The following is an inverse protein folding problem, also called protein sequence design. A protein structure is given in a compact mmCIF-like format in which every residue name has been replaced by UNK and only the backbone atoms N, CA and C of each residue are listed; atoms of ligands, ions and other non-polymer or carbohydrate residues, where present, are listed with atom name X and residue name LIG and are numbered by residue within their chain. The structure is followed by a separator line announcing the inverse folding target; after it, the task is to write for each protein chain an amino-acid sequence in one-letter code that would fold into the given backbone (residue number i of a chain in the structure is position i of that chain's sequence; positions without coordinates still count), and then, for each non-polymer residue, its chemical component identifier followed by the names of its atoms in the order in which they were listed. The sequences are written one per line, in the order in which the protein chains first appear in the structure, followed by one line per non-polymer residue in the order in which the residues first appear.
data_IF_210359105551
#
_entry.id   IF_210359105551
#
_cell.length_a   1.000
_cell.length_b   1.000
_cell.length_c   1.000
_cell.angle_alpha   90.00
_cell.angle_beta   90.00
_cell.angle_gamma   90.00
#
_symmetry.space_group_name_H-M   'P 1'
#
loop_
_entity.id
_entity.type
_entity.pdbx_description
1 polymer ?
#
# COMPACT_ATOMS: atom_id res chain seq x y z
N UNK A 1 35.86 3.60 14.10
CA UNK A 1 34.87 4.53 14.54
C UNK A 1 33.82 4.49 14.29
N UNK A 2 32.98 4.57 15.69
CA UNK A 2 31.24 4.12 15.96
C UNK A 2 30.50 5.07 15.82
N UNK A 3 29.26 4.37 14.84
CA UNK A 3 28.32 5.45 14.93
C UNK A 3 27.75 6.31 15.84
N UNK A 4 27.49 7.55 15.99
CA UNK A 4 26.69 8.12 17.16
C UNK A 4 25.22 6.99 17.20
N UNK A 5 25.73 6.92 18.57
CA UNK A 5 24.63 5.95 19.31
C UNK A 5 23.03 6.37 18.43
N UNK A 6 22.57 7.94 18.52
CA UNK A 6 21.63 8.65 18.29
C UNK A 6 21.15 8.35 17.57
N UNK A 7 21.83 7.96 16.29
CA UNK A 7 20.90 7.27 15.23
C UNK A 7 20.20 5.73 15.32
N UNK A 8 21.12 4.93 16.03
CA UNK A 8 20.79 3.70 16.32
C UNK A 8 19.21 3.68 16.67
N UNK A 9 18.74 4.68 17.72
CA UNK A 9 18.03 4.39 18.57
C UNK A 9 16.73 4.92 17.87
N UNK A 10 16.72 5.74 16.96
CA UNK A 10 15.67 6.23 15.60
C UNK A 10 15.29 5.16 14.19
N UNK A 11 16.47 4.32 14.30
CA UNK A 11 16.33 3.00 13.24
C UNK A 11 15.47 1.94 13.78
N UNK A 12 16.34 1.48 14.92
CA UNK A 12 15.24 0.33 15.45
C UNK A 12 14.31 0.51 15.75
N UNK A 13 13.87 1.38 16.46
CA UNK A 13 11.65 1.37 16.22
C UNK A 13 10.91 1.56 14.92
N UNK A 14 11.92 2.17 13.58
CA UNK A 14 10.95 1.97 12.76
C UNK A 14 11.19 0.71 12.34
N UNK A 15 12.35 0.21 12.11
CA UNK A 15 12.37 -1.46 11.36
C UNK A 15 11.12 -2.28 12.25
N UNK A 16 11.18 -1.66 13.26
CA UNK A 16 10.15 -2.91 14.49
C UNK A 16 8.55 -2.68 13.56
N UNK A 17 8.40 -1.77 13.15
CA UNK A 17 6.81 -0.85 12.77
C UNK A 17 6.87 -1.57 11.10
N UNK A 18 8.06 -1.89 10.40
CA UNK A 18 7.60 -2.25 9.00
C UNK A 18 7.67 -3.93 8.98
N UNK A 19 8.47 -4.77 10.12
CA UNK A 19 8.16 -5.99 10.31
C UNK A 19 6.78 -6.00 10.93
N UNK A 20 6.28 -5.13 11.60
CA UNK A 20 4.47 -5.88 11.97
C UNK A 20 3.85 -5.36 10.54
N UNK A 21 4.02 -4.25 9.89
CA UNK A 21 3.11 -4.11 8.84
C UNK A 21 3.44 -5.27 7.64
N UNK A 22 4.88 -5.96 7.54
CA UNK A 22 5.22 -6.95 6.58
C UNK A 22 4.09 -8.35 7.06
N UNK A 23 4.24 -8.21 8.63
CA UNK A 23 3.10 -9.68 8.86
C UNK A 23 1.83 -9.48 8.89
N UNK A 24 1.34 -8.25 8.70
CA UNK A 24 0.06 -7.90 8.68
C UNK A 24 -0.61 -8.44 7.40
N UNK A 25 0.55 -7.66 6.20
CA UNK A 25 0.66 -7.91 4.42
C UNK A 25 0.16 -9.71 4.32
N UNK A 26 1.31 -10.29 4.89
CA UNK A 26 1.05 -11.35 5.05
C UNK A 26 0.13 -12.25 5.06
N UNK A 27 -0.33 -11.92 6.28
CA UNK A 27 -1.75 -12.33 6.84
C UNK A 27 -2.35 -11.67 5.69
N UNK A 28 -2.95 -10.84 5.53
CA UNK A 28 -4.35 -10.05 4.56
C UNK A 28 -4.12 -11.04 3.52
N UNK A 29 -2.48 -11.05 2.50
CA UNK A 29 -2.51 -11.98 1.45
C UNK A 29 -2.62 -13.02 1.25
N UNK A 30 -2.27 -13.86 1.95
CA UNK A 30 -2.50 -15.26 2.61
C UNK A 30 -4.19 -15.40 2.85
N UNK A 31 -4.90 -14.33 3.48
CA UNK A 31 -6.60 -14.92 3.31
C UNK A 31 -7.57 -14.12 1.84
N UNK A 32 -7.02 -13.17 1.29
CA UNK A 32 -7.09 -12.82 -0.21
C UNK A 32 -7.16 -14.04 -1.45
N UNK A 33 -6.02 -14.73 -1.05
CA UNK A 33 -5.72 -15.91 -1.68
C UNK A 33 -6.49 -17.00 -1.35
N UNK A 34 -6.51 -17.15 -0.05
CA UNK A 34 -7.77 -18.50 0.59
C UNK A 34 -9.15 -17.98 -0.32
N UNK A 35 -9.28 -17.33 -0.05
CA UNK A 35 -11.21 -16.36 -0.65
C UNK A 35 -10.96 -16.41 -2.41
N UNK A 36 -10.10 -16.13 -3.26
CA UNK A 36 -9.72 -16.43 -4.63
C UNK A 36 -10.11 -17.97 -4.59
N UNK A 37 -9.82 -18.62 -4.20
CA UNK A 37 -9.37 -20.75 -4.34
C UNK A 37 -11.04 -20.93 -4.25
N UNK A 38 -12.05 -19.84 -3.26
CA UNK A 38 -13.34 -20.39 -3.47
C UNK A 38 -14.47 -19.88 -4.42
N UNK A 39 -13.95 -18.96 -5.12
CA UNK A 39 -14.67 -18.06 -6.49
C UNK A 39 -14.02 -18.93 -7.37
N UNK A 40 -14.75 -20.30 -7.50
CA UNK A 40 -14.62 -20.57 -9.12
C UNK A 40 -15.25 -19.42 -10.17
N UNK A 41 -14.76 -19.30 -11.52
CA UNK A 41 -15.62 -18.65 -12.03
C UNK A 41 -16.79 -19.53 -12.33
N UNK A 42 -17.77 -18.80 -12.74
CA UNK A 42 -19.00 -19.93 -13.62
C UNK A 42 -18.50 -20.57 -14.54
N UNK A 43 -18.94 -21.38 -14.90
CA UNK A 43 -18.33 -22.06 -16.17
C UNK A 43 -19.12 -21.13 -17.25
N UNK A 44 -20.73 -20.97 -17.27
CA UNK A 44 -21.03 -19.77 -18.23
C UNK A 44 -19.97 -18.22 -18.27
N UNK A 45 -19.34 -17.68 -17.11
CA UNK A 45 -18.72 -16.93 -17.36
C UNK A 45 -17.20 -17.19 -18.87
N UNK A 46 -16.91 -18.43 -18.03
CA UNK A 46 -15.44 -18.92 -19.07
C UNK A 46 -15.88 -19.06 -20.44
N UNK A 47 -17.34 -19.99 -20.55
CA UNK A 47 -17.93 -20.00 -22.26
C UNK A 47 -18.50 -18.38 -22.86
N UNK A 48 -18.56 -17.88 -21.87
CA UNK A 48 -18.54 -15.77 -22.48
C UNK A 48 -17.22 -15.34 -22.95
N UNK A 49 -16.28 -15.94 -22.52
CA UNK A 49 -15.18 -15.40 -22.82
C UNK A 49 -14.44 -14.70 -21.71
N UNK A 50 -15.27 -14.22 -20.57
CA UNK A 50 -14.47 -13.14 -19.94
C UNK A 50 -12.97 -13.98 -19.19
N UNK A 51 -12.28 -13.55 -19.20
CA UNK A 51 -11.29 -13.94 -18.51
C UNK A 51 -11.43 -14.67 -17.57
N UNK A 52 -11.21 -15.64 -17.37
CA UNK A 52 -11.43 -16.43 -16.12
C UNK A 52 -9.97 -16.64 -15.57
N UNK A 53 -9.94 -16.20 -14.01
CA UNK A 53 -8.71 -15.94 -13.36
C UNK A 53 -8.10 -17.68 -13.40
N UNK A 54 -6.85 -17.95 -14.48
CA UNK A 54 -6.71 -19.41 -14.65
C UNK A 54 -5.88 -19.54 -13.85
N UNK A 55 -5.47 -19.19 -12.50
CA UNK A 55 -5.12 -19.40 -11.42
C UNK A 55 -4.64 -18.17 -10.23
N UNK A 56 -5.35 -18.15 -9.17
CA UNK A 56 -5.45 -17.16 -7.88
C UNK A 56 -4.07 -17.13 -7.57
N UNK A 57 -3.10 -18.20 -7.91
CA UNK A 57 -1.27 -17.85 -7.82
C UNK A 57 -1.09 -17.14 -9.04
N UNK A 58 -1.50 -17.32 -10.16
CA UNK A 58 -0.97 -15.88 -11.06
C UNK A 58 -1.20 -14.54 -10.63
N UNK A 59 -2.41 -14.79 -10.13
CA UNK A 59 -2.90 -13.17 -10.21
C UNK A 59 -2.24 -12.45 -9.12
N UNK A 60 -2.36 -13.21 -7.90
CA UNK A 60 -1.53 -12.68 -6.86
C UNK A 60 0.35 -12.61 -6.73
N UNK A 61 0.87 -13.14 -7.81
CA UNK A 61 2.07 -13.33 -8.22
C UNK A 61 3.26 -12.07 -7.96
N UNK A 62 2.79 -10.95 -8.14
CA UNK A 62 3.47 -10.04 -7.92
C UNK A 62 3.34 -9.76 -6.49
N UNK A 63 2.27 -9.09 -5.95
CA UNK A 63 1.90 -9.18 -4.12
C UNK A 63 2.99 -10.27 -3.30
N UNK A 64 2.94 -11.63 -3.29
CA UNK A 64 3.90 -12.12 -3.07
C UNK A 64 5.56 -11.67 -3.39
N UNK A 65 5.22 -11.34 -4.90
CA UNK A 65 6.94 -10.78 -4.59
C UNK A 65 7.54 -9.93 -4.07
N UNK A 66 6.52 -8.83 -3.94
CA UNK A 66 6.90 -7.59 -3.08
C UNK A 66 7.17 -8.31 -1.52
N UNK A 67 6.49 -8.68 -1.10
CA UNK A 67 6.04 -9.25 0.50
C UNK A 67 7.66 -9.99 0.79
N UNK A 68 8.19 -10.96 -0.31
CA UNK A 68 9.64 -11.73 -0.71
C UNK A 68 10.25 -10.72 -0.42
N UNK A 69 10.42 -9.55 -1.36
CA UNK A 69 11.42 -8.70 -1.18
C UNK A 69 12.08 -7.76 0.11
N UNK A 70 10.74 -7.34 0.66
CA UNK A 70 10.54 -7.22 1.69
C UNK A 70 11.02 -7.73 2.56
N UNK A 71 10.92 -9.23 3.08
CA UNK A 71 11.76 -9.93 3.73
C UNK A 71 12.77 -9.80 4.05
N UNK A 72 13.43 -9.79 3.06
CA UNK A 72 15.02 -10.17 2.25
C UNK A 72 15.08 -8.77 3.02
N UNK A 73 14.54 -7.72 3.19
CA UNK A 73 15.73 -6.40 3.51
C UNK A 73 15.54 -5.97 5.16
N UNK A 74 14.20 -6.51 5.58
CA UNK A 74 14.28 -6.70 6.65
C UNK A 74 14.90 -7.89 7.59
N UNK A 75 15.38 -9.20 7.10
CA UNK A 75 16.01 -9.68 7.77
C UNK A 75 17.32 -9.24 7.31
N UNK A 76 17.81 -8.71 6.57
CA UNK A 76 19.05 -7.82 6.13
C UNK A 76 19.27 -7.03 7.22
N UNK A 77 18.66 -5.55 7.46
CA UNK A 77 18.29 -4.54 8.64
C UNK A 77 18.53 -5.00 9.92
N UNK A 78 17.80 -6.48 10.35
CA UNK A 78 17.78 -6.94 11.91
C UNK A 78 19.69 -7.40 11.79
N UNK A 79 19.39 -8.17 10.92
CA UNK A 79 21.30 -8.61 10.55
C UNK A 79 22.23 -7.60 11.32
N UNK A 80 21.83 -6.34 10.44
CA UNK A 80 22.97 -5.39 10.77
C UNK A 80 22.99 -4.38 11.93
N UNK A 81 21.51 -4.35 12.61
CA UNK A 81 21.68 -4.09 13.38
C UNK A 81 22.14 -4.74 14.83
N UNK A 82 22.42 -5.90 14.83
CA UNK A 82 23.06 -6.72 15.52
C UNK A 82 24.60 -6.57 15.75
N UNK A 83 24.91 -6.11 14.21
CA UNK A 83 26.42 -5.61 14.07
C UNK A 83 26.58 -4.02 13.66
N UNK A 84 26.87 -3.56 15.07
CA UNK A 84 26.60 -2.05 14.94
C UNK A 84 27.83 -0.96 13.70
N UNK A 85 29.09 -1.75 12.95
CA UNK A 85 29.29 -1.26 11.73
C UNK A 85 29.19 -2.04 10.54
N UNK A 86 28.11 -2.91 10.26
CA UNK A 86 27.52 -3.34 9.65
C UNK A 86 26.42 -2.64 8.14
N UNK A 87 25.70 -2.06 9.45
CA UNK A 87 25.06 -0.84 8.87
C UNK A 87 25.56 0.10 7.79
N UNK A 88 26.63 0.66 8.60
CA UNK A 88 27.49 2.00 7.84
C UNK A 88 27.95 1.62 6.58
N UNK A 89 28.27 -0.01 6.21
CA UNK A 89 28.88 -0.73 5.06
C UNK A 89 28.06 -1.24 4.48
N UNK A 90 27.26 -1.29 4.40
CA UNK A 90 26.25 -1.75 3.85
C UNK A 90 25.16 -0.92 3.31
N UNK A 91 25.01 0.74 3.83
CA UNK A 91 24.38 1.52 3.77
C UNK A 91 23.60 2.27 2.19
N UNK A 92 24.38 2.52 1.43
CA UNK A 92 23.75 2.52 0.12
C UNK A 92 23.07 1.43 -1.07
N UNK A 93 23.54 0.24 -0.70
CA UNK A 93 22.78 -1.15 -0.84
C UNK A 93 21.43 -0.71 -0.27
N UNK A 94 21.07 -0.55 1.02
CA UNK A 94 19.88 -0.65 1.63
C UNK A 94 19.22 0.36 1.25
N UNK A 95 19.76 1.60 0.89
CA UNK A 95 19.12 3.00 0.24
C UNK A 95 18.53 2.45 -1.09
N UNK A 96 19.29 1.72 -1.58
CA UNK A 96 18.89 1.46 -3.37
C UNK A 96 18.03 0.11 -2.74
N UNK A 97 17.64 -0.50 -2.29
CA UNK A 97 17.00 -1.84 -1.78
C UNK A 97 15.07 -1.18 -1.43
N UNK A 98 15.55 0.04 -0.32
CA UNK A 98 14.49 0.34 0.00
C UNK A 98 13.69 1.04 -0.84
N UNK A 99 14.33 2.33 -1.90
CA UNK A 99 14.06 2.63 -2.82
C UNK A 99 13.07 1.77 -3.68
N UNK A 100 13.34 0.96 -4.24
CA UNK A 100 12.44 -0.07 -4.72
C UNK A 100 11.85 -0.83 -4.04
N UNK A 101 12.01 -1.17 -3.18
CA UNK A 101 10.84 -1.87 -1.97
C UNK A 101 9.67 -0.90 -2.10
N UNK A 102 9.76 0.63 -1.73
CA UNK A 102 9.03 1.74 -1.52
C UNK A 102 7.83 1.90 -2.72
N UNK A 103 8.73 1.42 -4.01
CA UNK A 103 7.89 1.72 -5.75
C UNK A 103 7.02 0.59 -5.65
N UNK A 104 7.45 -0.54 -4.96
CA UNK A 104 6.58 -2.10 -5.46
C UNK A 104 5.54 -2.17 -4.62
N UNK A 105 5.38 -1.49 -3.24
CA UNK A 105 4.64 -1.47 -2.31
C UNK A 105 3.34 0.35 -2.85
N UNK A 106 4.01 0.81 -3.82
CA UNK A 106 3.04 1.59 -3.99
C UNK A 106 2.74 1.08 -5.15
N UNK A 107 2.99 0.41 -6.11
CA UNK A 107 2.56 -0.41 -7.03
C UNK A 107 1.23 -1.87 -6.78
N UNK A 108 1.96 -2.54 -5.86
CA UNK A 108 1.16 -3.11 -4.98
C UNK A 108 -0.71 -2.48 -3.94
N UNK A 109 -0.03 -1.61 -3.89
CA UNK A 109 -1.68 -0.25 -3.14
C UNK A 109 -2.24 -0.39 -4.23
N UNK A 110 -1.49 0.29 -5.63
CA UNK A 110 -2.88 0.19 -6.64
C UNK A 110 -3.44 -0.60 -7.23
N UNK A 111 -2.63 -1.47 -7.58
CA UNK A 111 -2.88 -2.77 -7.77
C UNK A 111 -4.56 -3.35 -7.37
N UNK A 112 -4.26 -3.87 -5.70
CA UNK A 112 -5.29 -4.39 -4.63
C UNK A 112 -6.40 -2.92 -4.31
N UNK A 113 -5.98 -1.72 -5.25
CA UNK A 113 -7.45 -0.47 -4.49
C UNK A 113 -7.95 -0.73 -6.25
N UNK A 114 -7.10 -1.41 -7.01
CA UNK A 114 -7.97 -1.30 -8.41
C UNK A 114 -8.77 -2.82 -8.83
N UNK A 115 -8.11 -3.68 -7.95
CA UNK A 115 -9.34 -5.04 -7.37
C UNK A 115 -10.33 -4.57 -6.55
N UNK A 116 -10.33 -3.62 -5.99
CA UNK A 116 -11.65 -3.62 -4.82
C UNK A 116 -12.28 -2.68 -5.81
N UNK A 117 -12.42 -2.06 -6.93
CA UNK A 117 -13.13 -1.13 -7.86
C UNK A 117 -13.47 -1.73 -9.14
N UNK A 118 -12.83 -2.70 -9.51
CA UNK A 118 -12.86 -3.39 -11.10
C UNK A 118 -14.26 -4.65 -10.76
N UNK A 119 -14.35 -5.20 -9.27
CA UNK A 119 -15.01 -6.18 -9.30
C UNK A 119 -16.90 -5.40 -9.03
N UNK A 120 -17.83 -5.48 -10.09
CA UNK A 120 -19.03 -5.40 -9.85
C UNK A 120 -19.55 -6.30 -8.88
N UNK A 121 -19.69 -4.96 -7.85
CA UNK A 121 -20.78 -5.28 -6.22
C UNK A 121 -21.95 -6.26 -6.55
N UNK A 122 -21.88 -7.24 -7.68
CA UNK A 122 -23.56 -7.83 -7.78
C UNK A 122 -22.80 -9.97 -7.70
N UNK A 123 -22.89 -10.19 -6.25
CA UNK A 123 -23.10 -11.79 -6.56
C UNK A 123 -21.85 -12.49 -6.21
N UNK A 124 -20.55 -11.95 -6.49
CA UNK A 124 -19.26 -12.30 -6.50
C UNK A 124 -18.28 -12.17 -5.13
N UNK A 125 -18.55 -11.16 -4.71
CA UNK A 125 -17.62 -10.89 -3.22
C UNK A 125 -17.73 -10.81 -2.00
N UNK A 126 -18.43 -11.18 -1.42
CA UNK A 126 -18.74 -10.95 -0.14
C UNK A 126 -18.53 -9.59 0.64
N UNK A 127 -19.10 -9.27 1.11
CA UNK A 127 -18.82 -7.78 1.49
C UNK A 127 -17.42 -7.95 2.95
N UNK A 128 -17.33 -9.20 3.31
CA UNK A 128 -15.99 -9.36 4.02
C UNK A 128 -15.06 -9.42 3.05
N UNK A 129 -15.25 -9.68 1.86
CA UNK A 129 -14.14 -9.80 1.47
C UNK A 129 -13.39 -8.23 0.69
N UNK A 130 -13.96 -7.47 0.05
CA UNK A 130 -13.82 -6.28 0.19
C UNK A 130 -12.95 -5.39 1.34
N UNK A 131 -13.78 -5.39 2.75
CA UNK A 131 -13.06 -5.16 3.56
C UNK A 131 -11.78 -5.79 4.08
N UNK A 132 -11.27 -7.32 3.88
CA UNK A 132 -10.11 -7.82 4.02
C UNK A 132 -9.34 -7.17 2.57
N UNK A 133 -9.77 -6.74 1.58
CA UNK A 133 -8.92 -6.41 0.12
C UNK A 133 -8.91 -4.70 0.58
N UNK A 134 -9.53 -3.88 1.30
CA UNK A 134 -8.83 -2.62 1.95
C UNK A 134 -8.04 -2.31 3.15
N UNK A 135 -8.00 -3.95 3.79
CA UNK A 135 -7.06 -3.73 4.94
C UNK A 135 -5.73 -3.88 4.41
N UNK A 136 -5.66 -5.03 3.41
CA UNK A 136 -4.41 -5.12 2.39
C UNK A 136 -3.93 -3.97 1.83
N UNK A 137 -5.03 -3.22 1.10
CA UNK A 137 -4.32 -2.10 0.43
C UNK A 137 -4.15 -1.28 1.52
N UNK A 138 -4.42 -0.61 2.92
CA UNK A 138 -4.06 0.13 3.73
C UNK A 138 -2.25 -0.69 4.23
N UNK A 139 -2.38 -1.58 4.26
CA UNK A 139 -1.02 -2.25 4.66
C UNK A 139 -0.03 -2.01 4.13
N UNK A 140 -0.30 -2.05 2.63
CA UNK A 140 0.37 -1.90 1.43
C UNK A 140 1.12 -0.58 1.46
N UNK A 141 0.50 0.53 1.88
CA UNK A 141 0.03 2.18 1.37
C UNK A 141 1.15 2.39 2.77
N UNK A 142 1.02 1.63 4.33
CA UNK A 142 1.53 1.72 5.37
C UNK A 142 3.13 1.33 5.52
N UNK A 143 3.20 0.12 4.43
CA UNK A 143 4.65 -0.49 4.19
C UNK A 143 5.49 0.62 3.22
N UNK A 144 4.83 1.50 2.18
CA UNK A 144 5.32 2.27 1.78
C UNK A 144 5.63 3.58 2.23
N UNK A 145 5.05 4.39 3.00
CA UNK A 145 5.23 4.96 3.95
C UNK A 145 6.43 5.15 5.25
N UNK A 146 6.33 3.96 5.52
CA UNK A 146 7.17 3.72 6.71
C UNK A 146 8.62 3.45 6.12
N UNK A 147 8.28 2.38 4.92
CA UNK A 147 10.26 2.71 3.92
C UNK A 147 10.63 3.88 3.61
N UNK A 148 9.41 5.00 2.86
CA UNK A 148 10.05 6.24 2.90
C UNK A 148 10.55 6.62 3.68
N UNK A 149 10.15 6.75 5.07
CA UNK A 149 10.76 7.39 6.64
C UNK A 149 11.57 7.03 6.62
N UNK A 150 12.32 5.25 7.06
CA UNK A 150 13.17 4.67 7.11
C UNK A 150 14.46 5.25 5.52
N UNK A 151 14.17 5.10 4.67
CA UNK A 151 14.86 6.12 3.56
C UNK A 151 15.27 7.20 3.77
N UNK A 152 14.51 8.24 4.77
CA UNK A 152 14.93 9.96 4.31
C UNK A 152 15.79 9.80 6.43
N UNK A 153 15.48 8.53 7.09
CA UNK A 153 16.53 8.39 8.17
C UNK A 153 17.72 8.32 7.83
N UNK A 154 17.75 6.94 6.98
CA UNK A 154 19.03 6.13 6.49
C UNK A 154 19.91 7.29 5.80
N UNK A 155 19.26 8.53 5.00
CA UNK A 155 19.80 9.40 4.32
C UNK A 155 20.70 10.78 4.92
N UNK A 156 19.71 11.37 6.04
CA UNK A 156 20.99 12.34 6.32
C UNK A 156 22.11 12.29 7.49
N UNK A 157 22.10 10.51 7.21
CA UNK A 157 23.62 10.81 8.18
C UNK A 157 24.50 10.82 7.46
N UNK A 158 24.88 11.10 6.12
CA UNK A 158 25.67 11.54 5.42
C UNK A 158 26.03 13.05 4.89
N UNK A 159 24.74 13.53 4.92
CA UNK A 159 24.59 14.98 4.51
C UNK A 159 25.56 16.07 5.97
N UNK A 160 25.77 14.97 7.11
CA UNK A 160 26.55 15.78 8.16
C UNK A 160 28.11 15.56 7.89
N UNK A 161 27.59 15.26 7.21
CA UNK A 161 29.83 14.73 7.11
C UNK A 161 30.19 15.43 5.95
N UNK A 162 29.54 15.49 4.66
CA UNK A 162 29.73 16.34 3.94
C UNK A 162 29.49 17.78 3.66
N UNK A 163 28.79 18.61 5.05
CA UNK A 163 27.84 19.75 4.64
C UNK A 163 28.98 20.52 5.58
N UNK A 164 30.25 20.44 5.55
CA UNK A 164 31.25 21.19 6.42
C UNK A 164 31.56 22.75 5.45
N UNK A 165 31.61 22.41 4.01
CA UNK A 165 32.08 23.55 2.64
C UNK A 165 31.70 23.48 1.73
N UNK A 166 31.16 22.44 0.89
CA UNK A 166 30.83 22.04 -0.10
C UNK A 166 29.54 22.06 -0.66
N UNK A 167 28.17 21.95 0.31
CA UNK A 167 27.02 22.26 -0.04
C UNK A 167 26.30 23.48 -0.26
N UNK A 168 27.00 23.81 0.70
CA UNK A 168 26.20 25.21 0.86
C UNK A 168 26.50 26.14 -0.56
N UNK A 169 27.55 25.57 -1.58
CA UNK A 169 27.16 26.75 -2.70
C UNK A 169 26.47 25.90 -4.09
N UNK A 170 25.87 24.57 -3.36
CA UNK A 170 25.45 23.75 -4.46
C UNK A 170 23.52 23.91 -3.78
N UNK A 171 23.27 23.88 -2.89
CA UNK A 171 22.38 23.83 -1.92
C UNK A 171 21.06 25.07 -3.44
N UNK A 172 21.47 25.76 -3.65
CA UNK A 172 20.53 26.73 -4.51
C UNK A 172 20.33 26.25 -6.06
N UNK A 173 21.37 25.51 -6.68
CA UNK A 173 20.93 25.27 -7.26
C UNK A 173 20.47 23.32 -7.59
N UNK A 174 20.10 22.91 -6.68
CA UNK A 174 19.36 21.48 -6.48
C UNK A 174 18.28 22.32 -5.98
N UNK A 175 17.65 23.85 -5.34
CA UNK A 175 16.56 23.49 -5.08
C UNK A 175 15.75 24.46 -6.80
N UNK A 176 16.27 25.03 -7.48
CA UNK A 176 16.15 25.47 -8.39
C UNK A 176 15.76 24.09 -9.58
N UNK A 177 16.08 23.40 -9.03
CA UNK A 177 15.67 22.21 -10.48
C UNK A 177 14.85 20.85 -9.66
N UNK A 178 14.59 21.10 -8.53
CA UNK A 178 13.18 20.46 -7.66
C UNK A 178 12.19 21.35 -7.49
N UNK A 179 12.58 22.65 -7.95
CA UNK A 179 11.32 23.60 -8.22
C UNK A 179 10.85 23.27 -9.27
N UNK A 180 11.88 23.54 -10.34
CA UNK A 180 11.57 22.90 -11.85
C UNK A 180 10.37 21.74 -12.12
N UNK A 181 11.14 20.39 -11.57
CA UNK A 181 10.13 19.35 -11.35
C UNK A 181 9.01 19.36 -10.80
N UNK A 182 8.99 19.94 -9.59
CA UNK A 182 7.47 20.27 -8.89
C UNK A 182 6.87 20.93 -9.72
N UNK A 183 6.98 21.65 -10.17
CA UNK A 183 5.85 22.59 -11.74
C UNK A 183 5.76 21.73 -12.78
N UNK A 184 6.66 20.67 -12.78
CA UNK A 184 6.36 20.00 -14.90
C UNK A 184 5.49 18.92 -14.02
N UNK A 185 5.53 18.31 -12.76
CA UNK A 185 4.55 17.22 -12.45
C UNK A 185 3.11 17.78 -12.69
N UNK A 186 3.00 19.46 -11.24
CA UNK A 186 1.35 19.64 -11.31
C UNK A 186 0.88 20.28 -12.60
N UNK A 187 2.00 20.11 -13.91
CA UNK A 187 1.27 20.88 -15.08
C UNK A 187 1.06 19.45 -15.44
N UNK A 188 1.49 18.15 -15.06
CA UNK A 188 1.12 16.76 -15.83
C UNK A 188 -0.50 16.41 -15.13
N UNK A 189 -0.29 16.63 -14.06
CA UNK A 189 -1.55 16.51 -13.06
C UNK A 189 -3.17 17.06 -13.70
N UNK A 190 -2.79 18.42 -13.66
CA UNK A 190 -3.82 19.03 -14.17
C UNK A 190 -4.25 18.90 -15.84
N UNK A 191 -3.08 18.65 -16.51
CA UNK A 191 -3.45 17.83 -17.70
C UNK A 191 -4.44 16.63 -17.93
N UNK A 192 -4.08 15.83 -16.88
CA UNK A 192 -4.72 14.27 -16.76
C UNK A 192 -6.24 14.56 -16.22
N UNK A 193 -6.25 15.46 -15.26
CA UNK A 193 -8.03 15.78 -14.60
C UNK A 193 -8.26 16.41 -15.98
N UNK A 194 -7.77 17.44 -16.92
CA UNK A 194 -8.70 18.23 -18.24
C UNK A 194 -9.15 17.11 -19.04
N UNK A 195 -8.14 16.04 -19.40
CA UNK A 195 -8.40 15.33 -19.97
C UNK A 195 -9.28 13.42 -19.35
N UNK A 196 -9.54 13.77 -18.56
CA UNK A 196 -10.88 13.11 -17.80
C UNK A 196 -11.82 13.60 -17.82
N UNK A 197 -12.26 14.82 -17.78
CA UNK A 197 -13.01 15.73 -17.52
C UNK A 197 -13.71 16.24 -18.61
N UNK A 198 -13.01 16.03 -19.91
CA UNK A 198 -13.20 16.19 -21.52
C UNK A 198 -13.67 14.81 -21.92
N UNK A 199 -13.54 13.44 -21.10
CA UNK A 199 -13.60 12.46 -21.63
C UNK A 199 -15.17 11.74 -20.98
N UNK A 200 -15.39 12.49 -20.12
CA UNK A 200 -16.57 12.44 -18.73
C UNK A 200 -17.53 13.09 -20.31
N UNK A 201 -17.28 14.75 -20.56
CA UNK A 201 -18.57 15.05 -21.27
C UNK A 201 -18.87 14.55 -23.04
N UNK A 202 -17.59 13.82 -23.31
CA UNK A 202 -17.95 13.34 -24.52
C UNK A 202 -18.94 12.11 -24.30
N UNK A 203 -18.87 10.97 -23.03
CA UNK A 203 -19.71 10.44 -22.36
C UNK A 203 -20.68 10.62 -22.43
N UNK A 204 -21.46 11.78 -22.00
CA UNK A 204 -22.45 12.16 -21.29
C UNK A 204 -23.48 12.77 -22.85
N UNK A 205 -22.88 13.20 -23.75
CA UNK A 205 -23.01 13.72 -24.99
C UNK A 205 -23.56 12.54 -26.14
N UNK A 206 -22.77 11.36 -25.89
CA UNK A 206 -22.77 9.84 -26.49
C UNK A 206 -24.26 9.45 -25.95
N UNK A 207 -24.44 9.32 -24.28
CA UNK A 207 -25.82 9.23 -24.14
C UNK A 207 -27.00 9.64 -24.04
N UNK A 208 -26.85 10.78 -24.77
CA UNK A 208 -28.11 11.97 -24.70
C UNK A 208 -29.08 11.19 -25.65
N UNK A 209 -28.20 10.63 -26.53
CA UNK A 209 -29.24 10.22 -27.98
C UNK A 209 -29.54 8.27 -28.03
N UNK A 210 -28.96 7.82 -26.48
CA UNK A 210 -29.51 6.07 -26.56
C UNK A 210 -30.54 6.61 -25.01
N UNK A 211 -31.62 6.50 -24.83
CA UNK A 211 -32.21 5.50 -24.03
C UNK A 211 -31.58 5.63 -22.29
N UNK A 212 -32.82 5.85 -21.39
CA UNK A 212 -33.14 6.07 -20.29
C UNK A 212 -32.30 4.64 -19.36
N UNK A 213 -31.49 4.36 -18.99
CA UNK A 213 -30.83 3.97 -17.58
C UNK A 213 -29.45 4.62 -17.04
N UNK A 214 -30.41 4.91 -15.58
CA UNK A 214 -29.43 5.86 -14.59
C UNK A 214 -28.75 4.51 -13.87
N UNK A 215 -27.33 4.07 -13.99
CA UNK A 215 -26.73 3.50 -13.25
C UNK A 215 -25.33 4.60 -12.33
N UNK A 216 -25.19 5.05 -11.48
CA UNK A 216 -24.17 5.93 -10.79
C UNK A 216 -22.76 4.81 -10.50
N UNK A 217 -22.08 5.09 -10.79
CA UNK A 217 -20.48 4.63 -10.54
C UNK A 217 -20.06 6.02 -9.79
N UNK A 218 -18.77 5.96 -8.84
CA UNK A 218 -18.84 6.87 -8.07
C UNK A 218 -17.16 7.31 -8.19
N UNK A 219 -17.47 8.19 -8.69
CA UNK A 219 -15.71 9.32 -9.01
C UNK A 219 -15.21 9.62 -7.93
N UNK A 220 -15.75 9.49 -6.20
CA UNK A 220 -16.02 10.25 -5.46
C UNK A 220 -14.73 9.90 -4.45
N UNK A 221 -14.45 8.27 -4.54
CA UNK A 221 -14.05 7.32 -4.00
C UNK A 221 -12.11 7.66 -4.36
N UNK A 222 -11.85 7.48 -5.61
CA UNK A 222 -10.40 8.58 -5.57
C UNK A 222 -9.77 9.41 -5.20
N UNK A 223 -10.70 10.47 -5.26
CA UNK A 223 -10.23 11.89 -4.71
C UNK A 223 -9.89 11.95 -2.97
N UNK A 224 -10.33 11.14 -1.99
CA UNK A 224 -10.05 10.78 -0.44
C UNK A 224 -8.64 10.56 -0.03
N UNK A 225 -8.41 9.15 -1.01
CA UNK A 225 -6.91 9.04 -1.39
C UNK A 225 -5.81 9.77 -1.15
N UNK A 226 -6.01 10.46 -2.36
CA UNK A 226 -4.85 11.41 -2.79
C UNK A 226 -4.58 12.73 -1.70
N UNK A 227 -6.01 13.19 -0.87
CA UNK A 227 -5.67 14.68 -0.72
C UNK A 227 -4.15 13.99 0.92
N UNK A 228 -4.58 12.71 1.17
CA UNK A 228 -3.97 11.75 2.57
C UNK A 228 -2.80 11.88 1.84
N UNK A 229 -2.01 11.51 1.14
CA UNK A 229 -0.56 11.50 0.72
C UNK A 229 0.07 13.21 0.34
N UNK A 230 -0.75 13.35 -0.11
CA UNK A 230 -0.35 15.21 -0.31
C UNK A 230 -0.29 15.85 1.17
N UNK A 231 -1.13 15.72 2.00
CA UNK A 231 -1.34 16.05 3.28
C UNK A 231 0.67 15.84 4.00
N UNK A 232 0.42 14.43 4.27
CA UNK A 232 1.72 13.65 4.78
C UNK A 232 3.33 14.22 3.97
N UNK A 233 3.00 14.39 2.82
CA UNK A 233 4.47 15.15 2.13
C UNK A 233 4.67 17.08 2.67
N UNK A 234 3.25 17.65 2.76
CA UNK A 234 3.23 19.07 3.58
C UNK A 234 3.91 18.74 4.89
N UNK A 235 3.71 17.96 5.52
CA UNK A 235 4.04 17.49 6.96
C UNK A 235 5.79 17.60 6.99
N UNK A 236 5.97 16.74 6.30
CA UNK A 236 7.24 16.84 6.25
C UNK A 236 8.43 17.85 6.14
N UNK A 237 7.95 18.75 5.17
CA UNK A 237 8.50 20.40 5.06
C UNK A 237 8.86 21.50 5.93
N UNK A 238 7.98 20.98 6.94
CA UNK A 238 7.86 22.23 7.56
C UNK A 238 8.29 22.38 9.40
N UNK A 239 8.78 20.95 9.62
CA UNK A 239 8.95 20.29 10.89
C UNK A 239 10.71 21.20 11.34
N UNK A 240 10.79 21.90 12.28
CA UNK A 240 12.09 22.67 12.74
C UNK A 240 12.81 21.39 12.86
N UNK A 241 14.04 20.79 13.18
CA UNK A 241 14.99 19.48 13.33
C UNK A 241 14.63 19.22 14.47
N UNK A 242 14.56 20.18 15.54
CA UNK A 242 14.62 19.67 17.35
C UNK A 242 13.37 19.43 17.70
N UNK A 243 12.01 19.01 16.96
CA UNK A 243 11.05 18.21 17.76
C UNK A 243 10.62 17.17 17.04
N UNK A 244 10.91 16.05 18.40
CA UNK A 244 10.48 14.49 17.85
C UNK A 244 9.19 14.17 17.02
N UNK A 245 9.56 13.88 15.53
CA UNK A 245 8.64 13.67 14.59
C UNK A 245 7.93 12.34 14.86
N UNK A 246 8.56 11.67 15.68
CA UNK A 246 8.04 10.20 16.46
C UNK A 246 6.53 10.67 17.12
N UNK A 247 6.09 11.65 18.21
CA UNK A 247 5.13 11.31 18.64
C UNK A 247 4.17 12.36 17.75
N UNK A 248 4.08 13.28 16.70
CA UNK A 248 2.52 13.80 15.95
C UNK A 248 2.40 13.14 14.95
N UNK A 249 3.00 12.38 14.93
CA UNK A 249 2.66 11.07 13.53
C UNK A 249 1.84 10.56 13.87
N UNK A 250 1.45 10.14 15.51
CA UNK A 250 1.03 9.00 16.06
C UNK A 250 -0.43 9.73 16.02
N UNK A 251 -0.56 11.24 15.89
CA UNK A 251 -2.05 12.00 16.39
C UNK A 251 -2.81 12.43 15.70
N UNK A 252 -2.11 11.68 13.95
CA UNK A 252 -2.82 12.58 12.65
C UNK A 252 -3.19 11.53 12.13
N UNK A 253 -3.61 10.03 12.79
CA UNK A 253 -4.58 8.52 12.66
C UNK A 253 -5.39 8.69 12.49
N UNK A 254 -6.57 9.24 11.90
CA UNK A 254 -8.02 9.15 12.75
C UNK A 254 -8.38 8.00 12.21
N UNK A 255 -8.65 6.62 13.45
CA UNK A 255 -9.22 6.12 13.61
C UNK A 255 -8.77 4.54 12.62
N UNK A 256 -8.04 3.86 12.13
CA UNK A 256 -7.76 2.39 12.52
C UNK A 256 -7.32 1.92 13.11
N UNK A 257 -7.18 1.81 14.65
CA UNK A 257 -7.46 0.75 15.32
C UNK A 257 -8.17 1.06 16.36
N UNK A 258 -9.07 0.43 15.55
CA UNK A 258 -10.32 -0.12 17.02
C UNK A 258 -10.49 -1.78 16.69
N UNK A 259 -9.45 -2.37 16.72
CA UNK A 259 -9.76 -4.23 17.13
C UNK A 259 -10.54 -4.34 17.79
N UNK A 260 -12.16 -4.39 17.95
CA UNK A 260 -12.80 -4.60 18.63
C UNK A 260 -12.04 -6.31 19.25
N UNK A 261 -12.62 -6.37 20.29
CA UNK A 261 -12.25 -8.29 20.71
C UNK A 261 -13.06 -8.92 20.44
N UNK A 262 -12.72 -9.54 19.33
CA UNK A 262 -13.84 -10.85 19.69
C UNK A 262 -14.30 -11.57 20.71
N UNK A 263 -14.91 -11.27 21.16
CA UNK A 263 -15.40 -12.10 22.37
C UNK A 263 -16.42 -13.36 22.05
N UNK A 264 -15.72 -14.64 21.94
CA UNK A 264 -16.60 -15.84 21.55
C UNK A 264 -17.97 -16.08 22.61
N UNK A 265 -18.78 -15.82 21.70
CA UNK A 265 -19.39 -16.56 21.91
C UNK A 265 -19.78 -18.35 21.37
N UNK A 266 -19.54 -19.00 22.36
CA UNK A 266 -19.64 -20.44 22.51
C UNK A 266 -20.72 -20.65 22.95
N UNK A 267 -21.98 -21.32 23.00
CA UNK A 267 -23.32 -21.57 23.01
C UNK A 267 -24.69 -21.78 22.04
N UNK A 268 -24.32 -22.51 21.33
CA UNK A 268 -25.86 -23.72 21.00
C UNK A 268 -25.79 -24.28 19.89
N UNK A 269 -25.22 -25.80 19.75
CA UNK A 269 -25.64 -26.80 18.61
C UNK A 269 -27.20 -26.70 18.48
N UNK A 270 -27.67 -26.88 17.03
CA UNK A 270 -28.88 -27.31 17.09
C UNK A 270 -28.27 -28.88 16.55
N UNK A 271 -28.51 -29.63 17.65
CA UNK A 271 -28.84 -31.11 17.38
C UNK A 271 -30.13 -31.22 16.65
N UNK A 272 -30.24 -32.03 15.42
CA UNK A 272 -31.91 -33.12 15.31
C UNK A 272 -31.16 -32.48 13.69
N UNK A 273 -31.91 -33.46 12.69
CA UNK A 273 -32.41 -34.73 12.78
C UNK A 273 -31.99 -35.13 11.73
N UNK A 274 -31.91 -36.78 11.72
CA UNK A 274 -31.93 -37.49 9.93
C UNK A 274 -32.29 -37.40 9.05
N UNK A 275 -32.67 -37.56 7.88
CA UNK A 275 -33.24 -38.66 7.11
C UNK A 275 -33.10 -38.66 5.69
N UNK A 276 -32.92 -39.63 4.95
CA UNK A 276 -33.22 -40.17 3.73
C UNK A 276 -32.96 -38.86 2.43
N UNK A 277 -32.12 -39.54 1.55
CA UNK A 277 -32.36 -41.44 0.46
C UNK A 277 -31.39 -41.51 -0.28
N UNK A 278 -30.97 -41.99 -0.44
CA UNK A 278 -29.74 -43.04 -1.09
C UNK A 278 -30.80 -43.86 -2.44
N UNK A 279 -30.55 -43.69 -3.65
CA UNK A 279 -30.96 -44.43 -4.98
C UNK A 279 -31.15 -42.93 -6.02
N UNK A 280 -30.27 -43.42 -7.19
CA UNK A 280 -29.90 -45.30 -7.87
C UNK A 280 -29.17 -44.51 -8.99
N UNK A 281 -28.26 -45.44 -9.38
CA UNK A 281 -27.72 -45.40 -10.89
C UNK A 281 -28.26 -46.53 -11.99
N UNK A 282 -28.69 -46.55 -12.41
CA UNK A 282 -28.57 -47.06 -13.83
C UNK A 282 -28.93 -45.73 -14.95
#
# INVERSE_FOLDING_TARGET
MTLPSKNIASVAPLVGVILLGWIVELFGLFYLQKSCRHHATPAWATAAGFPAVSSCWKLYRFEWLTIFFEFVIVLGLLFSLTKANAIRRFRLSFLGLLAISAVLHIFATNSTLNLQDTVPTGTFLTHTEHLRARIVSGSFAFGAAFTIALLIVLGEDDAQLGSGSELDNQQPLINNELARVAHSYTSLQQKTEQSEERDAERAKSHIAHKMPYSSLYPAAIRRQTWISLSSLVAASRGAPPNQGFAQDALILMPGFFLVAPLQGHLGNAPQGLLSYGQGRAA
#
